data_IF_721312707124
#
_entry.id   IF_721312707124
#
_cell.length_a   1.000
_cell.length_b   1.000
_cell.length_c   1.000
_cell.angle_alpha   90.00
_cell.angle_beta   90.00
_cell.angle_gamma   90.00
#
_symmetry.space_group_name_H-M   'P 1'
#
loop_
_entity.id
_entity.type
_entity.pdbx_description
1 polymer ?
#
# COMPACT_ATOMS: atom_id res chain seq x y z
N UNK A 1 19.32 -33.76 11.07
CA UNK A 1 19.98 -32.77 11.02
C UNK A 1 19.71 -31.75 10.56
N UNK A 2 18.98 -30.95 11.39
CA UNK A 2 18.72 -29.56 11.08
C UNK A 2 19.28 -28.47 11.01
N UNK A 3 19.98 -28.12 9.71
CA UNK A 3 21.08 -27.01 9.87
C UNK A 3 20.27 -25.68 10.02
N UNK A 4 20.07 -25.52 11.27
CA UNK A 4 19.69 -23.73 11.56
C UNK A 4 21.03 -23.12 11.26
N UNK A 5 20.68 -22.73 9.85
CA UNK A 5 21.98 -21.30 9.17
C UNK A 5 21.09 -20.14 10.03
N UNK A 6 22.01 -19.87 10.90
CA UNK A 6 22.04 -18.49 11.26
C UNK A 6 21.46 -17.74 10.52
N UNK A 7 20.50 -17.01 10.57
CA UNK A 7 20.26 -15.68 9.55
C UNK A 7 21.26 -14.84 9.14
N UNK A 8 21.83 -14.21 8.34
CA UNK A 8 23.03 -13.51 8.29
C UNK A 8 22.55 -12.18 8.74
N UNK A 9 23.79 -11.83 9.60
CA UNK A 9 23.52 -10.18 10.19
C UNK A 9 22.97 -9.62 8.75
N UNK A 10 21.67 -9.01 9.64
CA UNK A 10 20.92 -7.46 9.15
C UNK A 10 21.76 -6.68 8.97
N UNK A 11 22.12 -6.30 7.35
CA UNK A 11 23.53 -4.75 7.17
C UNK A 11 21.79 -3.54 7.50
N UNK A 12 22.26 -2.91 8.41
CA UNK A 12 21.03 -1.90 8.35
C UNK A 12 21.62 -0.54 7.60
N UNK A 13 22.92 -0.90 7.21
CA UNK A 13 23.27 0.28 6.19
C UNK A 13 22.30 0.26 4.60
N UNK A 14 22.06 -0.88 4.29
CA UNK A 14 21.81 -1.63 2.77
C UNK A 14 20.40 -0.21 2.80
N UNK A 15 20.68 0.31 1.84
CA UNK A 15 19.46 1.33 1.31
C UNK A 15 18.52 0.04 0.52
N UNK A 16 18.23 -0.98 0.10
CA UNK A 16 16.88 -1.52 -0.50
C UNK A 16 16.76 -2.29 0.80
N UNK A 17 17.33 -2.56 1.77
CA UNK A 17 16.20 -3.43 2.99
C UNK A 17 15.04 -3.24 3.79
N UNK A 18 14.69 -2.15 3.91
CA UNK A 18 13.13 -1.44 4.08
C UNK A 18 12.48 -1.75 2.78
N UNK A 19 12.90 -1.88 1.78
CA UNK A 19 11.93 -2.68 0.75
C UNK A 19 11.81 -3.99 0.68
N UNK A 20 12.26 -4.48 0.53
CA UNK A 20 13.07 -6.06 0.91
C UNK A 20 11.75 -6.74 2.23
N UNK A 21 11.97 -5.95 3.37
CA UNK A 21 10.99 -6.21 4.80
C UNK A 21 9.51 -5.62 4.32
N UNK A 22 9.37 -4.97 3.47
CA UNK A 22 8.38 -4.59 3.11
C UNK A 22 7.60 -5.59 1.94
N UNK A 23 8.07 -6.02 1.07
CA UNK A 23 7.70 -7.03 0.43
C UNK A 23 7.42 -8.54 1.00
N UNK A 24 8.63 -8.58 2.02
CA UNK A 24 8.51 -10.13 3.08
C UNK A 24 7.39 -10.16 3.43
N UNK A 25 7.34 -8.98 4.19
CA UNK A 25 6.05 -8.25 5.24
C UNK A 25 3.99 -8.63 4.46
N UNK A 26 4.55 -7.86 3.27
CA UNK A 26 3.62 -7.98 2.12
C UNK A 26 2.85 -9.34 1.74
N UNK A 27 4.16 -10.04 1.54
CA UNK A 27 4.24 -10.97 0.13
C UNK A 27 3.59 -10.87 -0.92
N UNK A 28 2.75 -11.57 -1.13
CA UNK A 28 1.83 -11.24 -2.78
C UNK A 28 0.80 -9.98 -2.29
N UNK A 29 0.51 -9.58 -1.56
CA UNK A 29 -0.33 -8.25 -1.16
C UNK A 29 -0.05 -7.34 -1.87
N UNK A 30 -0.63 -6.47 -2.51
CA UNK A 30 0.17 -5.12 -3.37
C UNK A 30 0.44 -4.43 -2.53
N UNK A 31 1.08 -3.09 -2.86
CA UNK A 31 2.04 -2.37 -2.23
C UNK A 31 0.39 -1.14 -1.82
N UNK A 32 0.64 -0.22 -0.87
CA UNK A 32 -0.12 0.76 -0.97
C UNK A 32 -0.29 1.69 -2.28
N UNK A 33 0.73 1.84 -2.71
CA UNK A 33 1.08 2.50 -3.81
C UNK A 33 0.06 2.11 -5.04
N UNK A 34 -0.16 0.61 -5.50
CA UNK A 34 -0.86 0.18 -5.88
C UNK A 34 -2.33 0.33 -5.92
N UNK A 35 -2.75 -0.08 -5.17
CA UNK A 35 -4.17 0.18 -4.22
C UNK A 35 -4.70 1.59 -4.68
N UNK A 36 -3.84 2.64 -4.37
CA UNK A 36 -4.22 3.75 -5.07
C UNK A 36 -4.30 3.82 -6.09
N UNK A 37 -3.45 3.35 -7.12
CA UNK A 37 -3.89 3.49 -8.65
C UNK A 37 -5.23 2.63 -9.06
N UNK A 38 -5.48 1.41 -8.52
CA UNK A 38 -6.70 0.92 -8.76
C UNK A 38 -7.85 1.63 -8.48
N UNK A 39 -7.34 2.32 -7.22
CA UNK A 39 -8.67 3.13 -6.61
C UNK A 39 -9.23 4.48 -7.41
N UNK A 40 -7.71 4.92 -7.59
CA UNK A 40 -8.03 6.21 -9.04
C UNK A 40 -8.76 5.83 -9.84
N UNK A 41 -7.97 4.67 -10.84
CA UNK A 41 -9.00 4.23 -11.99
C UNK A 41 -10.49 4.09 -12.14
N UNK A 42 -10.63 3.72 -10.60
CA UNK A 42 -12.43 3.47 -10.34
C UNK A 42 -13.05 4.70 -9.90
N UNK A 43 -12.42 5.97 -9.56
CA UNK A 43 -12.88 7.41 -9.10
C UNK A 43 -12.92 8.00 -10.87
N UNK A 44 -11.80 7.93 -11.50
CA UNK A 44 -12.30 8.28 -13.14
C UNK A 44 -13.18 7.91 -13.83
N UNK A 45 -13.62 6.78 -13.81
CA UNK A 45 -14.74 5.77 -14.14
C UNK A 45 -16.31 6.35 -13.32
N UNK A 46 -16.14 6.45 -12.08
CA UNK A 46 -17.47 6.88 -11.13
C UNK A 46 -17.68 8.28 -11.35
N UNK A 47 -16.53 9.39 -12.05
CA UNK A 47 -16.80 11.10 -12.29
C UNK A 47 -17.26 10.26 -13.63
N UNK A 48 -17.62 9.98 -14.79
CA UNK A 48 -17.73 9.71 -16.14
C UNK A 48 -18.98 9.13 -15.86
N UNK A 49 -19.54 8.24 -15.09
CA UNK A 49 -20.41 7.88 -15.01
C UNK A 49 -21.72 8.98 -14.38
N UNK A 50 -21.32 9.45 -13.18
CA UNK A 50 -21.97 10.45 -12.94
C UNK A 50 -22.05 12.10 -13.85
N UNK A 51 -21.08 11.90 -14.67
CA UNK A 51 -21.48 13.40 -15.99
C UNK A 51 -22.35 12.78 -16.72
N UNK A 52 -22.36 11.46 -16.88
CA UNK A 52 -23.22 10.71 -18.15
C UNK A 52 -24.61 11.03 -17.57
N UNK A 53 -24.83 10.71 -16.43
CA UNK A 53 -26.41 10.69 -15.35
C UNK A 53 -26.54 12.25 -15.07
N UNK A 54 -25.89 13.23 -14.93
CA UNK A 54 -26.21 14.88 -14.63
C UNK A 54 -26.44 15.22 -15.71
N UNK A 55 -26.38 14.64 -17.36
CA UNK A 55 -26.40 15.01 -18.71
C UNK A 55 -27.89 14.39 -19.30
N UNK A 56 -28.15 13.82 -17.91
CA UNK A 56 -29.89 13.22 -18.63
C UNK A 56 -29.44 12.00 -19.51
N UNK A 57 -28.58 11.35 -19.80
CA UNK A 57 -27.83 10.22 -20.61
C UNK A 57 -28.60 9.01 -19.95
N UNK A 58 -29.47 8.43 -20.55
CA UNK A 58 -29.73 7.04 -19.78
C UNK A 58 -29.06 6.08 -20.89
N UNK A 59 -28.00 5.81 -21.01
CA UNK A 59 -27.85 4.65 -21.82
C UNK A 59 -27.57 3.79 -21.12
N UNK A 60 -27.70 3.14 -20.33
CA UNK A 60 -27.38 2.00 -19.32
C UNK A 60 -28.74 2.41 -18.11
N UNK A 61 -29.65 0.83 -18.22
CA UNK A 61 -30.74 1.00 -17.31
C UNK A 61 -30.37 0.40 -15.98
N UNK A 62 -29.07 0.33 -16.08
CA UNK A 62 -28.30 -0.05 -14.31
C UNK A 62 -27.64 0.92 -13.77
N UNK A 63 -27.54 2.02 -14.69
CA UNK A 63 -26.40 2.98 -14.36
C UNK A 63 -26.06 3.62 -12.62
N UNK A 64 -27.54 3.84 -11.84
CA UNK A 64 -27.28 4.04 -10.49
C UNK A 64 -27.10 2.93 -9.40
N UNK A 65 -27.30 1.67 -10.02
CA UNK A 65 -26.83 0.39 -9.42
C UNK A 65 -25.09 0.39 -9.52
N UNK A 66 -24.84 0.61 -10.90
CA UNK A 66 -23.38 0.67 -11.41
C UNK A 66 -22.54 1.79 -10.52
N UNK A 67 -22.75 2.91 -10.39
CA UNK A 67 -22.39 4.12 -9.25
C UNK A 67 -22.07 3.40 -7.78
N UNK A 68 -23.52 2.88 -7.85
CA UNK A 68 -23.42 2.59 -6.65
C UNK A 68 -22.43 1.20 -6.03
N UNK A 69 -21.96 -0.06 -6.91
CA UNK A 69 -20.77 -0.79 -6.84
C UNK A 69 -19.63 -0.46 -6.82
N UNK A 70 -19.05 0.91 -7.63
CA UNK A 70 -18.30 1.41 -8.05
C UNK A 70 -17.75 2.29 -6.31
N UNK A 71 -18.56 2.81 -5.84
CA UNK A 71 -18.57 3.53 -4.38
C UNK A 71 -18.33 2.36 -3.15
N UNK A 72 -18.83 0.97 -3.56
CA UNK A 72 -18.46 -0.13 -2.73
C UNK A 72 -16.71 -0.46 -2.64
N UNK A 73 -16.37 -0.46 -4.29
CA UNK A 73 -15.05 -0.98 -4.52
C UNK A 73 -14.29 0.12 -4.20
N UNK A 74 -14.50 1.52 -4.66
CA UNK A 74 -13.62 2.66 -3.92
C UNK A 74 -13.09 2.44 -2.52
N UNK A 75 -14.48 2.59 -2.11
CA UNK A 75 -13.98 2.29 -0.14
C UNK A 75 -13.39 1.12 0.04
N UNK A 76 -13.54 0.15 -0.64
CA UNK A 76 -12.56 -1.36 -0.06
C UNK A 76 -11.27 -0.51 -0.29
N UNK A 77 -10.91 -0.48 -1.52
CA UNK A 77 -10.11 -0.05 -1.68
C UNK A 77 -9.10 0.77 -1.33
N UNK A 78 -9.54 2.04 -0.61
CA UNK A 78 -9.21 2.93 -0.27
C UNK A 78 -8.67 2.04 1.48
N UNK A 79 -9.50 1.78 1.80
CA UNK A 79 -9.28 1.03 3.08
C UNK A 79 -8.21 0.13 3.47
N UNK A 80 -7.72 -0.85 1.91
CA UNK A 80 -6.83 -1.59 1.56
C UNK A 80 -5.47 -0.88 1.73
N UNK A 81 -5.67 0.62 1.13
CA UNK A 81 -4.87 1.40 0.75
C UNK A 81 -4.06 2.25 1.63
N UNK A 82 -4.81 2.64 3.00
CA UNK A 82 -4.61 2.94 4.47
C UNK A 82 -3.63 2.30 5.20
N UNK A 83 -4.80 0.73 4.85
CA UNK A 83 -4.12 -0.51 6.16
C UNK A 83 -2.32 -0.75 5.72
N UNK A 84 -2.01 -0.62 4.35
CA UNK A 84 -1.47 -1.13 3.90
C UNK A 84 -0.06 0.03 3.68
N UNK A 85 -0.57 0.81 3.42
CA UNK A 85 0.30 2.31 3.39
C UNK A 85 0.62 2.35 5.16
N UNK A 86 0.00 2.31 6.45
CA UNK A 86 0.45 2.54 7.32
C UNK A 86 1.73 1.16 8.24
N UNK A 87 1.11 -0.53 7.69
CA UNK A 87 2.23 -1.40 7.57
C UNK A 87 3.44 -0.60 6.84
N UNK A 88 3.01 -0.14 6.10
CA UNK A 88 5.20 0.13 5.06
C UNK A 88 5.51 0.97 6.22
N UNK A 89 4.65 2.24 6.91
CA UNK A 89 5.33 3.18 7.28
C UNK A 89 5.69 2.65 8.80
N UNK A 90 4.90 1.45 9.30
CA UNK A 90 5.73 0.85 10.69
C UNK A 90 7.02 0.24 10.49
N UNK A 91 7.32 0.02 9.33
CA UNK A 91 8.65 -1.03 8.77
C UNK A 91 9.77 -0.08 8.52
N UNK A 92 9.49 1.09 8.16
CA UNK A 92 10.19 2.60 8.13
C UNK A 92 10.57 2.97 8.87
N UNK A 93 9.28 3.45 9.60
CA UNK A 93 9.93 3.30 11.11
C UNK A 93 10.87 2.58 11.98
N UNK A 94 10.43 1.68 12.17
CA UNK A 94 11.10 0.52 13.46
C UNK A 94 12.60 0.56 12.72
N UNK A 95 13.01 0.33 11.49
CA UNK A 95 14.00 0.60 10.70
C UNK A 95 14.95 1.92 10.89
N UNK A 96 14.46 2.78 10.59
CA UNK A 96 14.86 4.15 11.19
C UNK A 96 15.64 4.20 12.43
N UNK A 97 14.17 3.69 13.58
CA UNK A 97 14.99 3.73 15.26
C UNK A 97 16.30 2.88 15.23
N UNK A 98 16.26 1.68 14.23
CA UNK A 98 17.24 1.32 14.51
C UNK A 98 18.89 1.64 14.12
N UNK A 99 18.63 1.97 12.92
CA UNK A 99 19.68 3.18 12.17
C UNK A 99 19.87 3.92 13.32
N UNK A 100 18.95 5.12 13.88
CA UNK A 100 19.68 5.93 14.65
C UNK A 100 20.59 5.16 15.86
N UNK A 101 19.64 4.10 16.39
CA UNK A 101 20.48 4.16 18.34
C UNK A 101 22.07 3.10 17.26
N UNK A 102 22.31 2.52 15.60
CA UNK A 102 23.71 2.21 15.83
C UNK A 102 24.71 3.37 15.18
N UNK A 103 24.41 4.73 14.84
CA UNK A 103 24.52 5.54 14.67
C UNK A 103 24.74 6.79 16.19
N UNK A 104 24.23 6.56 17.13
CA UNK A 104 25.01 7.01 18.32
C UNK A 104 25.68 5.56 19.40
N UNK A 105 25.41 4.65 18.97
CA UNK A 105 26.39 3.85 19.48
C UNK A 105 27.64 3.87 18.59
N UNK A 106 27.82 4.01 17.84
CA UNK A 106 29.23 4.06 17.18
C UNK A 106 29.67 5.16 16.90
N UNK A 107 29.01 6.07 17.86
CA UNK A 107 30.02 7.86 18.10
C UNK A 107 30.70 8.10 19.40
N UNK A 108 30.89 6.77 20.54
CA UNK A 108 31.41 6.43 21.57
C UNK A 108 33.06 6.04 21.70
N UNK A 109 33.25 6.20 20.30
CA UNK A 109 34.39 5.81 19.94
C UNK A 109 35.92 6.56 20.15
#
# INVERSE_FOLDING_TARGET
MDDKQSPEPVDLSDPELVERLIDELLGSYPRAAQWRQWREALEERLQKLLELKAKGIVEFPDLDERIEELHRYIAVLHEEELLTDFLEQQVRMVLGKARWRKALEGDEG
#
